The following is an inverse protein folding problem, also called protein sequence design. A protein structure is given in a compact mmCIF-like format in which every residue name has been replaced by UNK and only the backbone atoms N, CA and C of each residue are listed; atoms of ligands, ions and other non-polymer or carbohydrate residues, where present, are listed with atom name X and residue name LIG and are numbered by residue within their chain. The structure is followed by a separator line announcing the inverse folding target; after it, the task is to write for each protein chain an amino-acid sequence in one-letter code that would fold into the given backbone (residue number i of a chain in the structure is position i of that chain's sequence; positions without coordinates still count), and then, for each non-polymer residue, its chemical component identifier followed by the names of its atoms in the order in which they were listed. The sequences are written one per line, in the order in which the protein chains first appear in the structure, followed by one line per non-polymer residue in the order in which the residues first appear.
data_IF_091630236710
#
_entry.id   IF_091630236710
#
_cell.length_a   1.000
_cell.length_b   1.000
_cell.length_c   1.000
_cell.angle_alpha   90.00
_cell.angle_beta   90.00
_cell.angle_gamma   90.00
#
_symmetry.space_group_name_H-M   'P 1'
#
loop_
_entity.id
_entity.type
_entity.pdbx_description
1 polymer ?
#
# COMPACT_ATOMS: atom_id res chain seq x y z
N UNK A 1 5.58 23.13 12.37
CA UNK A 1 5.94 22.27 11.00
C UNK A 1 5.24 20.55 11.93
N UNK A 2 4.49 19.90 10.70
CA UNK A 2 3.82 18.52 10.52
C UNK A 2 5.57 17.87 10.45
N UNK A 3 5.47 16.74 11.00
CA UNK A 3 6.75 16.15 10.58
C UNK A 3 6.35 14.82 9.94
N UNK A 4 6.68 14.71 9.15
CA UNK A 4 6.03 13.53 7.42
C UNK A 4 6.79 12.43 7.82
N UNK A 5 7.91 11.89 8.48
CA UNK A 5 8.54 10.61 8.35
C UNK A 5 7.88 9.92 8.55
N UNK A 6 8.08 8.76 7.16
CA UNK A 6 7.27 7.69 7.21
C UNK A 6 7.96 6.86 9.10
N UNK A 7 6.84 6.59 10.20
CA UNK A 7 6.53 5.88 11.30
C UNK A 7 6.36 4.44 11.21
N UNK A 8 5.84 3.96 10.56
CA UNK A 8 4.97 2.32 9.66
C UNK A 8 4.68 2.17 8.67
N UNK A 9 5.06 1.45 7.84
CA UNK A 9 4.57 0.54 6.87
C UNK A 9 3.72 -0.85 6.91
N UNK A 10 2.45 -1.03 6.59
CA UNK A 10 2.00 -2.46 7.24
C UNK A 10 1.38 -3.29 5.53
N UNK A 11 1.86 -3.48 4.85
CA UNK A 11 1.33 -4.27 3.45
C UNK A 11 0.41 -5.60 3.74
N UNK A 12 -0.87 -6.03 3.49
CA UNK A 12 -1.40 -6.76 3.17
C UNK A 12 -1.76 -7.50 2.02
N UNK A 13 -2.22 -8.65 1.33
CA UNK A 13 -2.61 -9.03 0.43
C UNK A 13 -4.21 -9.10 0.42
N UNK A 14 -4.74 -8.65 -1.04
CA UNK A 14 -6.52 -8.35 -0.82
C UNK A 14 -6.45 -8.81 -2.22
N UNK A 15 -7.91 -8.89 -3.04
CA UNK A 15 -8.43 -9.07 -4.00
C UNK A 15 -8.77 -7.82 -4.83
N UNK A 16 -8.13 -7.94 -5.88
CA UNK A 16 -8.76 -7.00 -6.91
C UNK A 16 -9.93 -7.60 -7.93
N UNK A 17 -10.48 -6.10 -8.50
CA UNK A 17 -11.53 -6.73 -8.83
C UNK A 17 -12.18 -7.90 -9.83
N UNK A 18 -11.04 -8.42 -9.97
CA UNK A 18 -11.07 -9.74 -11.21
C UNK A 18 -10.57 -11.02 -10.48
N UNK A 19 -10.37 -10.82 -9.12
CA UNK A 19 -10.25 -11.90 -7.90
C UNK A 19 -8.53 -12.43 -8.04
N UNK A 20 -8.03 -11.58 -8.85
CA UNK A 20 -6.20 -12.00 -8.21
C UNK A 20 -5.78 -11.00 -7.07
N UNK A 21 -5.11 -12.07 -6.24
CA UNK A 21 -3.93 -11.65 -5.38
C UNK A 21 -3.44 -10.04 -5.88
N UNK A 22 -3.80 -8.95 -5.15
CA UNK A 22 -2.70 -7.85 -5.23
C UNK A 22 -2.39 -6.98 -4.18
N UNK A 23 -2.22 -6.14 -3.88
CA UNK A 23 -1.40 -5.91 -2.60
C UNK A 23 -1.49 -4.12 -1.87
N UNK A 24 -2.14 -4.25 -0.73
CA UNK A 24 -2.65 -3.10 -0.65
C UNK A 24 -1.39 -2.85 0.66
N UNK A 25 -1.14 -1.07 0.92
CA UNK A 25 -0.51 -1.53 1.87
C UNK A 25 -0.96 0.34 2.64
N UNK A 26 -0.74 0.44 3.80
CA UNK A 26 -1.41 1.52 5.18
C UNK A 26 -0.29 1.86 5.64
N UNK A 27 0.16 3.36 5.33
CA UNK A 27 1.15 4.48 5.90
C UNK A 27 0.73 4.76 7.01
N UNK A 28 1.63 4.93 7.84
CA UNK A 28 1.57 5.74 9.39
C UNK A 28 2.70 6.77 9.10
N UNK A 29 2.13 8.17 9.29
CA UNK A 29 3.20 9.35 9.38
C UNK A 29 4.09 9.86 11.00
N UNK A 30 4.73 10.29 11.20
CA UNK A 30 5.45 10.47 12.62
C UNK A 30 4.08 11.55 13.32
N UNK A 31 3.73 12.27 12.37
CA UNK A 31 2.58 13.39 12.97
C UNK A 31 1.32 12.69 13.41
N UNK A 32 0.83 11.36 12.97
CA UNK A 32 -0.34 10.37 13.23
C UNK A 32 -0.89 10.43 11.64
N UNK A 33 -0.86 10.93 11.24
CA UNK A 33 -1.84 10.92 9.67
C UNK A 33 -1.77 9.38 8.89
N UNK A 34 -2.39 8.94 8.51
CA UNK A 34 -2.92 7.38 7.98
C UNK A 34 -3.03 8.07 6.58
N UNK A 35 -2.73 6.71 5.60
CA UNK A 35 -2.96 7.12 4.44
C UNK A 35 -3.10 5.08 3.70
N UNK A 36 -3.98 4.56 3.15
CA UNK A 36 -4.28 3.59 1.95
C UNK A 36 -4.36 3.41 0.79
N UNK A 37 -3.03 2.64 0.10
CA UNK A 37 -3.63 2.67 -0.82
C UNK A 37 -3.41 1.12 -1.51
N UNK A 38 -4.44 0.59 -2.21
CA UNK A 38 -4.04 -0.54 -3.23
C UNK A 38 -3.36 -0.31 -4.59
N UNK A 39 -3.19 -1.49 -4.85
CA UNK A 39 -1.96 -1.25 -6.42
C UNK A 39 -2.94 -1.95 -7.18
N UNK A 40 -2.87 -1.29 -8.47
CA UNK A 40 -3.85 -2.71 -9.45
C UNK A 40 -2.90 -3.75 -9.82
N UNK A 41 -3.34 -5.15 -10.16
CA UNK A 41 -2.53 -5.99 -10.66
C UNK A 41 -2.02 -5.98 -11.91
N UNK A 42 -1.04 -5.87 -12.60
CA UNK A 42 -0.61 -6.24 -13.77
C UNK A 42 0.68 -7.78 -13.78
N UNK A 43 0.58 -7.86 -14.90
CA UNK A 43 1.57 -9.05 -15.55
C UNK A 43 3.00 -8.86 -15.21
N UNK A 44 3.42 -9.74 -14.38
CA UNK A 44 5.34 -9.76 -14.17
C UNK A 44 5.98 -10.45 -15.50
N UNK A 45 6.15 -10.12 -15.92
CA UNK A 45 6.94 -10.36 -17.25
C UNK A 45 8.24 -9.62 -17.77
N UNK A 46 9.14 -10.27 -18.01
CA UNK A 46 10.46 -9.18 -18.21
C UNK A 46 10.82 -10.22 -19.22
N UNK A 47 11.31 -9.78 -20.78
CA UNK A 47 12.34 -10.13 -22.07
C UNK A 47 13.46 -10.10 -21.68
#
# INVERSE_FOLDING_TARGET
MSKTFIRRVHAREILDSRGFPTVETEITLSDGSTGVAAVPSGASTGA
#
